data_IF_512575637381
#
_entry.id   IF_512575637381
#
_cell.length_a   1.000
_cell.length_b   1.000
_cell.length_c   1.000
_cell.angle_alpha   90.00
_cell.angle_beta   90.00
_cell.angle_gamma   90.00
#
_symmetry.space_group_name_H-M   'P 1'
#
loop_
_entity.id
_entity.type
_entity.pdbx_description
1 polymer ?
#
# COMPACT_ATOMS: atom_id res chain seq x y z
N UNK A 1 1.82 -17.12 0.16
CA UNK A 1 2.89 -17.40 0.41
C UNK A 1 3.22 -18.19 1.56
N UNK A 2 4.01 -18.99 1.50
CA UNK A 2 4.51 -19.29 3.01
C UNK A 2 5.19 -17.90 3.46
N UNK A 3 6.37 -18.32 4.91
CA UNK A 3 6.94 -17.02 5.28
C UNK A 3 8.24 -17.22 4.72
N UNK A 4 9.08 -18.26 4.07
CA UNK A 4 10.15 -18.33 4.00
C UNK A 4 10.07 -17.96 2.57
N UNK A 5 9.39 -18.11 1.58
CA UNK A 5 8.93 -18.05 -0.27
C UNK A 5 8.66 -16.36 -0.34
N UNK A 6 8.27 -15.98 0.93
CA UNK A 6 7.79 -14.22 1.11
C UNK A 6 8.83 -13.32 1.39
N UNK A 7 10.15 -14.10 2.13
CA UNK A 7 10.98 -13.73 2.61
C UNK A 7 12.39 -13.49 1.63
N UNK A 8 12.71 -14.45 0.22
CA UNK A 8 13.05 -14.39 -0.54
C UNK A 8 12.57 -13.17 -1.79
N UNK A 9 11.39 -13.39 -2.11
CA UNK A 9 10.77 -12.34 -3.20
C UNK A 9 11.39 -11.11 -2.25
N UNK A 10 11.29 -10.70 -1.29
CA UNK A 10 11.53 -9.57 -0.90
C UNK A 10 12.81 -8.80 -0.83
N UNK A 11 13.69 -9.67 -0.46
CA UNK A 11 15.31 -10.22 -0.58
C UNK A 11 15.65 -9.69 -2.24
N UNK A 12 15.10 -10.40 -3.13
CA UNK A 12 15.13 -10.32 -4.71
C UNK A 12 14.65 -8.72 -4.88
N UNK A 13 13.51 -8.63 -4.50
CA UNK A 13 13.31 -6.64 -4.64
C UNK A 13 14.02 -6.17 -3.78
N UNK A 14 14.83 -6.08 -3.33
CA UNK A 14 15.86 -5.05 -2.34
C UNK A 14 17.45 -5.34 -3.56
N UNK A 15 17.58 -6.27 -4.11
CA UNK A 15 18.80 -6.00 -4.74
C UNK A 15 18.49 -5.87 -6.08
N UNK A 16 17.02 -5.97 -6.80
CA UNK A 16 16.74 -5.26 -8.16
C UNK A 16 16.35 -3.91 -7.82
N UNK A 17 16.08 -3.50 -6.96
CA UNK A 17 15.58 -2.04 -6.87
C UNK A 17 16.46 -0.81 -7.20
N UNK A 18 18.19 -1.44 -6.68
CA UNK A 18 18.76 -0.35 -6.97
C UNK A 18 19.05 -0.30 -8.65
N UNK A 19 18.78 -0.82 -9.33
CA UNK A 19 18.95 -0.82 -10.81
C UNK A 19 17.51 -0.91 -11.54
N UNK A 20 16.68 -0.64 -10.95
CA UNK A 20 15.01 -0.65 -11.50
C UNK A 20 14.16 -0.30 -10.72
N UNK A 21 13.11 0.51 -10.91
CA UNK A 21 12.28 0.83 -10.43
C UNK A 21 11.02 -0.13 -10.58
N UNK A 22 10.43 -0.39 -8.98
CA UNK A 22 9.57 -1.73 -8.90
C UNK A 22 8.28 -0.98 -8.52
N UNK A 23 6.92 -1.73 -9.42
CA UNK A 23 5.72 -1.10 -8.52
C UNK A 23 5.45 -2.15 -8.53
N UNK A 24 4.65 -2.26 -7.19
CA UNK A 24 3.88 -3.40 -6.43
C UNK A 24 2.03 -2.96 -6.21
N UNK A 25 1.60 -3.82 -6.30
CA UNK A 25 -0.25 -3.93 -6.15
C UNK A 25 -0.24 -5.07 -4.84
N UNK A 26 -0.26 -4.66 -3.78
CA UNK A 26 -0.66 -5.51 -3.07
C UNK A 26 -1.71 -5.17 -1.64
N UNK A 27 -2.41 -5.98 -1.29
CA UNK A 27 -3.25 -5.39 -0.01
C UNK A 27 -2.64 -6.22 1.46
N UNK A 28 -1.34 -6.44 1.17
CA UNK A 28 -0.76 -6.70 2.10
C UNK A 28 -0.22 -5.58 2.92
N UNK A 29 -0.44 -5.22 3.87
CA UNK A 29 0.00 -3.83 4.41
C UNK A 29 1.38 -3.88 5.04
N UNK A 30 1.44 -4.93 5.78
CA UNK A 30 3.21 -5.48 6.64
C UNK A 30 3.83 -5.50 5.38
N UNK A 31 3.97 -6.10 4.41
CA UNK A 31 4.73 -6.15 3.21
C UNK A 31 5.32 -4.52 3.28
N UNK A 32 4.28 -3.77 2.19
CA UNK A 32 4.08 -2.72 1.88
C UNK A 32 4.88 -1.85 2.75
N UNK A 33 5.08 -2.08 3.81
CA UNK A 33 5.86 -1.28 4.64
C UNK A 33 6.83 -1.83 4.87
N UNK A 34 7.55 -2.98 5.17
CA UNK A 34 8.73 -3.49 5.02
C UNK A 34 9.65 -3.02 3.15
N UNK A 35 9.07 -3.15 2.42
CA UNK A 35 9.85 -3.01 1.03
C UNK A 35 9.39 -1.99 -0.01
N UNK A 36 8.45 -1.00 0.75
CA UNK A 36 8.44 0.11 -0.53
C UNK A 36 9.18 1.56 0.21
N UNK A 37 9.72 1.85 -0.80
CA UNK A 37 10.17 3.42 -0.30
C UNK A 37 8.89 4.51 -0.31
N UNK A 38 8.18 4.24 -1.08
CA UNK A 38 7.06 5.36 -1.30
C UNK A 38 5.33 4.41 -1.10
N UNK A 39 3.96 4.72 -0.89
CA UNK A 39 3.20 4.04 -0.70
C UNK A 39 2.37 5.03 -1.44
N UNK A 40 1.31 4.46 -1.89
CA UNK A 40 0.00 4.92 -3.18
C UNK A 40 -1.20 4.63 -2.14
N UNK A 41 -1.95 4.81 -1.21
CA UNK A 41 -3.04 4.31 -0.70
C UNK A 41 -4.29 4.84 -1.93
N UNK A 42 -4.77 3.13 -2.10
CA UNK A 42 -6.12 3.53 -3.48
C UNK A 42 -7.41 3.17 -2.56
N UNK A 43 -8.30 3.81 -2.61
CA UNK A 43 -10.11 2.88 -2.58
C UNK A 43 -10.90 2.92 -3.10
N UNK A 44 -11.92 2.45 -2.97
CA UNK A 44 -13.34 2.81 -3.66
C UNK A 44 -14.21 3.14 -3.35
N UNK A 45 -14.70 4.23 -3.92
CA UNK A 45 -15.64 5.23 -3.94
C UNK A 45 -17.00 4.73 -4.76
N UNK A 46 -18.26 4.12 -3.87
CA UNK A 46 -19.46 3.84 -4.50
C UNK A 46 -20.22 4.87 -4.91
N UNK A 47 -20.79 5.08 -5.91
CA UNK A 47 -22.01 6.10 -6.33
C UNK A 47 -23.50 5.06 -6.73
N UNK A 48 -24.11 5.69 -5.43
CA UNK A 48 -25.54 5.00 -5.07
C UNK A 48 -26.28 5.35 -6.31
N UNK A 49 -26.39 6.62 -7.09
CA UNK A 49 -27.10 6.93 -8.22
C UNK A 49 -26.87 6.44 -9.43
N UNK A 50 -25.42 5.85 -9.45
CA UNK A 50 -25.32 4.97 -10.66
C UNK A 50 -24.37 3.89 -10.83
N UNK A 51 -25.10 3.27 -9.46
CA UNK A 51 -24.05 1.66 -9.25
C UNK A 51 -22.66 1.66 -9.26
N UNK A 52 -22.03 2.15 -9.62
CA UNK A 52 -20.58 2.46 -9.99
C UNK A 52 -19.49 2.46 -9.10
N UNK A 53 -18.44 1.60 -9.13
CA UNK A 53 -17.58 1.37 -7.86
C UNK A 53 -16.28 2.26 -8.89
N UNK A 54 -15.42 3.35 -8.38
CA UNK A 54 -14.27 3.65 -8.84
C UNK A 54 -13.17 3.80 -8.27
N UNK A 55 -12.33 3.30 -8.53
CA UNK A 55 -10.89 3.20 -7.95
C UNK A 55 -10.21 4.89 -7.80
N UNK A 56 -9.98 5.52 -6.31
CA UNK A 56 -9.71 6.87 -6.08
C UNK A 56 -8.06 6.73 -5.23
N UNK A 57 -7.30 7.79 -6.18
CA UNK A 57 -5.79 7.61 -5.05
C UNK A 57 -6.34 8.50 -4.00
N UNK A 58 -6.05 8.41 -2.39
CA UNK A 58 -6.81 8.66 -1.47
C UNK A 58 -5.20 9.64 -1.12
N UNK A 59 -4.27 9.18 -0.91
CA UNK A 59 -2.77 9.65 -0.61
C UNK A 59 -1.64 8.63 -1.23
N UNK A 60 -0.05 9.79 -1.72
CA UNK A 60 0.63 9.18 -2.33
C UNK A 60 1.91 9.66 -0.82
N UNK A 61 2.95 8.71 -0.34
CA UNK A 61 3.63 9.89 0.62
C UNK A 61 5.27 9.02 1.20
N UNK A 62 5.82 9.26 1.23
CA UNK A 62 6.94 7.90 1.47
C UNK A 62 6.35 7.20 2.47
N UNK A 63 6.84 6.27 2.28
CA UNK A 63 6.45 4.76 3.10
C UNK A 63 5.94 4.79 4.56
N UNK A 64 7.22 5.77 5.46
CA UNK A 64 7.34 5.55 6.73
C UNK A 64 6.40 6.71 7.24
N UNK A 65 5.93 7.82 6.56
CA UNK A 65 5.23 9.05 6.74
C UNK A 65 3.93 8.14 7.11
N UNK A 66 3.60 7.60 5.61
CA UNK A 66 2.18 6.82 5.33
C UNK A 66 1.67 5.79 6.67
N UNK A 67 2.73 5.24 6.86
CA UNK A 67 1.96 4.27 8.37
C UNK A 67 2.60 4.60 9.89
N UNK A 68 3.40 5.66 10.38
CA UNK A 68 3.16 6.55 11.22
C UNK A 68 2.50 7.86 11.36
N UNK A 69 2.46 8.31 10.18
CA UNK A 69 1.56 10.17 10.69
C UNK A 69 0.88 10.13 8.86
N UNK A 70 0.00 9.58 8.46
CA UNK A 70 -0.80 9.70 6.95
C UNK A 70 -1.35 11.40 7.28
N UNK A 71 -2.22 12.05 6.07
CA UNK A 71 -2.44 12.77 5.97
C UNK A 71 -3.90 13.05 5.66
N UNK A 72 -4.21 11.59 5.22
CA UNK A 72 -5.34 11.82 5.12
C UNK A 72 -6.08 10.83 6.72
N UNK A 73 -7.07 10.76 7.00
CA UNK A 73 -7.95 10.03 7.94
C UNK A 73 -8.31 8.69 7.28
N UNK A 74 -8.60 8.67 6.05
CA UNK A 74 -8.68 7.38 5.62
C UNK A 74 -7.59 6.54 5.48
N UNK A 75 -6.37 6.82 5.33
CA UNK A 75 -5.58 6.39 5.45
C UNK A 75 -5.20 5.83 6.97
N UNK A 76 -5.17 6.77 7.72
CA UNK A 76 -4.73 6.54 9.04
C UNK A 76 -5.92 5.12 9.39
N UNK A 77 -6.99 5.05 9.33
CA UNK A 77 -8.30 4.11 9.65
C UNK A 77 -7.34 2.80 8.87
N UNK A 78 -7.11 3.05 7.49
CA UNK A 78 -6.87 1.68 6.92
C UNK A 78 -5.56 1.17 7.82
N UNK A 79 -4.39 2.02 7.92
CA UNK A 79 -3.26 1.47 8.90
C UNK A 79 -3.52 1.22 9.89
N UNK A 80 -4.76 1.45 10.82
CA UNK A 80 -4.49 1.01 11.78
C UNK A 80 -5.40 -0.23 12.25
N UNK A 81 -6.29 -0.36 11.10
CA UNK A 81 -7.47 -1.37 11.24
C UNK A 81 -8.65 -0.80 11.65
N UNK A 82 -8.97 0.58 11.31
CA UNK A 82 -10.08 0.92 11.89
C UNK A 82 -10.91 1.37 11.19
N UNK A 83 -11.03 0.17 9.55
CA UNK A 83 -11.95 0.32 8.80
C UNK A 83 -13.14 -0.55 9.04
N UNK A 84 -14.42 0.29 8.21
CA UNK A 84 -15.42 -0.88 8.89
C UNK A 84 -16.58 -0.09 9.72
#
# INVERSE_FOLDING_TARGET
LDPIATGRIEDLMEQIKQEYTIIIVTHNMQQAARVSDRCAFFTTEVSEVSDTRTGVLVEVDATEKMFSNPSDERTENYVTGRFG
#
